data_IF_715076153752
#
_entry.id   IF_715076153752
#
_cell.length_a   1.000
_cell.length_b   1.000
_cell.length_c   1.000
_cell.angle_alpha   90.00
_cell.angle_beta   90.00
_cell.angle_gamma   90.00
#
_symmetry.space_group_name_H-M   'P 1'
#
loop_
_entity.id
_entity.type
_entity.pdbx_description
1 polymer ?
#
# COMPACT_ATOMS: atom_id res chain seq x y z
N UNK A 1 9.96 -19.17 0.78
CA UNK A 1 9.03 -17.82 1.45
C UNK A 1 9.72 -18.12 3.18
N UNK A 2 9.78 -17.39 3.85
CA UNK A 2 9.93 -17.36 5.25
C UNK A 2 8.87 -17.91 6.17
N UNK A 3 9.11 -19.35 6.71
CA UNK A 3 8.24 -19.95 7.78
C UNK A 3 8.01 -18.96 8.29
N UNK A 4 8.49 -17.94 9.43
CA UNK A 4 7.75 -16.77 9.94
C UNK A 4 6.34 -16.20 9.44
N UNK A 5 6.79 -15.78 8.34
CA UNK A 5 6.14 -15.22 7.34
C UNK A 5 4.58 -15.57 7.32
N UNK A 6 5.16 -16.83 6.85
CA UNK A 6 3.31 -18.18 7.09
C UNK A 6 2.80 -18.37 8.40
N UNK A 7 3.33 -17.92 9.43
CA UNK A 7 2.90 -18.14 10.82
C UNK A 7 2.26 -16.89 11.38
N UNK A 8 2.73 -15.54 10.65
CA UNK A 8 2.18 -14.95 11.00
C UNK A 8 1.15 -14.50 10.17
N UNK A 9 0.95 -14.86 8.76
CA UNK A 9 0.13 -14.87 8.01
C UNK A 9 -1.26 -15.47 8.89
N UNK A 10 -0.87 -16.69 9.35
CA UNK A 10 -1.93 -17.74 9.61
C UNK A 10 -2.82 -17.13 10.84
N UNK A 11 -1.95 -16.86 11.78
CA UNK A 11 -2.44 -15.82 13.02
C UNK A 11 -3.16 -14.46 12.49
N UNK A 12 -2.96 -13.67 11.86
CA UNK A 12 -3.73 -12.63 10.91
C UNK A 12 -5.08 -12.99 10.48
N UNK A 13 -5.46 -14.73 10.30
CA UNK A 13 -6.46 -14.65 9.11
C UNK A 13 -6.82 -15.10 10.47
N UNK A 14 -5.99 -15.99 11.40
CA UNK A 14 -7.30 -16.41 12.66
C UNK A 14 -7.92 -15.66 13.35
N UNK A 15 -7.03 -14.13 13.72
CA UNK A 15 -8.10 -13.10 14.91
C UNK A 15 -9.02 -12.52 13.75
N UNK A 16 -9.17 -12.47 12.51
CA UNK A 16 -9.89 -11.71 11.96
C UNK A 16 -11.12 -12.45 10.85
N UNK A 17 -10.56 -14.02 11.25
CA UNK A 17 -12.06 -14.85 9.94
C UNK A 17 -12.24 -16.28 10.43
N UNK A 18 -11.39 -16.66 11.76
CA UNK A 18 -11.09 -17.50 12.47
C UNK A 18 -10.53 -19.03 12.05
N UNK A 19 -10.70 -20.07 13.18
CA UNK A 19 -9.84 -21.38 13.13
C UNK A 19 -10.13 -22.19 11.62
N UNK A 20 -11.38 -21.94 11.08
CA UNK A 20 -11.62 -22.60 9.80
C UNK A 20 -11.06 -21.95 8.59
N UNK A 21 -10.84 -20.91 8.73
CA UNK A 21 -10.02 -20.36 7.85
C UNK A 21 -8.51 -19.78 7.68
N UNK A 22 -7.95 -19.79 9.10
CA UNK A 22 -7.03 -20.34 9.07
C UNK A 22 -6.09 -21.67 8.38
N UNK A 23 -6.61 -22.72 9.19
CA UNK A 23 -6.60 -23.85 8.85
C UNK A 23 -6.65 -24.54 6.89
N UNK A 24 -7.52 -23.74 6.18
CA UNK A 24 -7.48 -23.81 4.74
C UNK A 24 -6.33 -22.98 4.23
N UNK A 25 -6.23 -21.63 4.75
CA UNK A 25 -5.03 -20.61 4.82
C UNK A 25 -3.74 -21.35 4.45
N UNK A 26 -3.26 -21.90 5.71
CA UNK A 26 -2.00 -22.26 6.16
C UNK A 26 -1.61 -23.84 5.51
N UNK A 27 -2.83 -24.43 5.25
CA UNK A 27 -2.69 -25.41 4.01
C UNK A 27 -2.15 -25.26 2.87
N UNK A 28 -2.76 -24.19 2.00
CA UNK A 28 -2.67 -23.73 0.70
C UNK A 28 -1.23 -23.04 0.87
N UNK A 29 -0.79 -22.08 1.64
CA UNK A 29 0.46 -21.39 1.95
C UNK A 29 1.52 -22.16 2.07
N UNK A 30 1.74 -23.74 2.71
CA UNK A 30 2.69 -24.47 2.48
C UNK A 30 2.80 -25.78 1.73
N UNK A 31 1.37 -25.90 1.09
CA UNK A 31 1.21 -26.95 -0.23
C UNK A 31 1.24 -26.43 -1.54
N UNK A 32 0.98 -24.93 -1.71
CA UNK A 32 0.32 -24.47 -2.95
C UNK A 32 -0.71 -24.70 -3.57
N UNK A 33 -1.14 -24.31 -4.86
CA UNK A 33 -1.75 -24.71 -5.72
C UNK A 33 -2.81 -25.83 -5.28
N UNK A 34 -3.89 -25.89 -5.09
CA UNK A 34 -4.43 -27.21 -4.53
C UNK A 34 -6.06 -27.62 -4.69
N UNK A 35 -6.67 -28.83 -4.99
CA UNK A 35 -8.26 -28.74 -5.45
C UNK A 35 -9.37 -28.75 -4.35
N UNK A 36 -10.21 -28.63 -4.38
CA UNK A 36 -10.93 -28.61 -3.08
C UNK A 36 -11.46 -30.17 -2.18
N UNK A 37 -11.08 -30.76 -3.04
CA UNK A 37 -11.10 -32.49 -2.99
C UNK A 37 -9.50 -32.45 -2.01
N UNK A 38 -8.49 -31.86 -2.90
CA UNK A 38 -7.33 -31.83 -1.83
C UNK A 38 -7.47 -31.51 -0.41
N UNK A 39 -7.45 -30.38 -0.12
CA UNK A 39 -7.67 -29.20 1.04
C UNK A 39 -8.57 -29.88 2.09
N UNK A 40 -9.95 -30.38 1.47
CA UNK A 40 -10.58 -30.94 2.38
C UNK A 40 -10.38 -32.51 3.39
N UNK A 41 -9.79 -33.30 2.44
CA UNK A 41 -9.31 -34.37 2.69
C UNK A 41 -8.19 -34.30 3.53
N UNK A 42 -7.36 -33.10 3.31
CA UNK A 42 -5.65 -33.02 4.08
C UNK A 42 -5.74 -32.21 5.54
N UNK A 43 -6.78 -31.03 5.17
CA UNK A 43 -7.27 -30.29 6.58
C UNK A 43 -8.22 -31.22 7.58
N UNK A 44 -8.96 -32.19 6.76
CA UNK A 44 -9.80 -32.71 7.97
C UNK A 44 -11.34 -32.14 8.08
N UNK A 45 -11.07 -30.95 7.26
CA UNK A 45 -12.36 -29.71 7.98
C UNK A 45 -13.18 -30.05 6.55
N UNK A 46 -14.65 -30.30 6.91
CA UNK A 46 -15.86 -31.00 6.11
C UNK A 46 -15.90 -29.80 4.60
N UNK A 47 -16.19 -30.42 3.61
CA UNK A 47 -15.71 -29.50 2.34
C UNK A 47 -17.53 -28.66 2.31
N UNK A 48 -18.04 -28.50 3.14
CA UNK A 48 -19.37 -27.13 3.25
C UNK A 48 -18.36 -25.97 3.80
N UNK A 49 -17.81 -26.40 5.04
CA UNK A 49 -16.81 -25.31 5.74
C UNK A 49 -15.66 -25.19 4.72
N UNK A 50 -14.75 -25.71 4.15
CA UNK A 50 -13.81 -25.13 2.95
C UNK A 50 -14.14 -24.04 2.47
N UNK A 51 -15.44 -24.52 1.05
CA UNK A 51 -15.74 -23.71 0.65
C UNK A 51 -16.59 -22.85 1.32
N UNK A 52 -16.81 -22.43 2.30
CA UNK A 52 -17.34 -21.04 3.19
C UNK A 52 -15.79 -20.57 3.14
N UNK A 53 -14.97 -20.95 3.79
CA UNK A 53 -13.65 -20.45 3.68
C UNK A 53 -12.81 -19.66 2.89
N UNK A 54 -12.92 -20.49 1.66
CA UNK A 54 -12.39 -20.12 0.73
C UNK A 54 -13.04 -19.12 -0.30
N UNK A 55 -14.36 -19.22 0.29
CA UNK A 55 -15.23 -17.73 -0.03
C UNK A 55 -15.17 -16.19 0.08
N UNK A 56 -14.32 -16.78 1.58
CA UNK A 56 -13.90 -15.76 2.60
C UNK A 56 -12.96 -15.02 2.29
N UNK A 57 -12.40 -16.14 2.27
CA UNK A 57 -10.40 -15.91 1.38
C UNK A 57 -10.45 -14.85 0.03
N UNK A 58 -11.57 -15.64 -0.68
CA UNK A 58 -11.58 -15.02 -2.25
C UNK A 58 -11.82 -13.57 -2.45
N UNK A 59 -12.97 -13.64 -1.32
CA UNK A 59 -13.31 -12.00 -1.48
C UNK A 59 -12.61 -10.80 -0.72
N UNK A 60 -11.54 -11.48 0.20
CA UNK A 60 -10.73 -10.62 1.01
C UNK A 60 -9.53 -10.43 0.22
N UNK A 61 -9.26 -11.24 -1.22
CA UNK A 61 -8.43 -11.28 -2.04
C UNK A 61 -6.80 -11.87 -1.32
N UNK A 62 -6.98 -12.96 -0.27
CA UNK A 62 -5.81 -13.57 0.26
C UNK A 62 -5.98 -14.91 -0.59
N UNK A 63 -7.49 -15.33 -1.36
CA UNK A 63 -7.15 -16.67 -2.14
C UNK A 63 -7.20 -16.16 -3.69
N UNK A 64 -6.95 -16.99 -4.39
CA UNK A 64 -7.33 -16.93 -6.07
C UNK A 64 -7.51 -18.27 -6.46
N UNK A 65 -8.45 -18.58 -7.34
CA UNK A 65 -8.53 -19.44 -8.34
C UNK A 65 -7.97 -19.31 -9.48
N UNK A 66 -7.40 -21.12 -10.22
CA UNK A 66 -7.10 -20.97 -11.73
C UNK A 66 -8.02 -22.37 -12.09
N UNK A 67 -8.00 -22.64 -13.47
CA UNK A 67 -8.61 -23.67 -13.99
C UNK A 67 -6.88 -24.28 -14.15
N UNK A 68 -6.42 -24.92 -14.03
CA UNK A 68 -5.80 -26.25 -14.71
C UNK A 68 -5.98 -27.07 -15.81
N UNK A 69 -4.91 -26.92 -16.92
CA UNK A 69 -4.66 -27.93 -18.22
C UNK A 69 -5.64 -28.84 -18.08
N UNK A 70 -5.95 -29.62 -17.23
CA UNK A 70 -7.25 -30.80 -17.25
C UNK A 70 -8.68 -29.85 -16.88
N UNK A 71 -9.29 -28.90 -17.15
CA UNK A 71 -10.18 -28.15 -16.02
C UNK A 71 -10.23 -28.38 -15.00
N UNK A 72 -8.96 -28.47 -14.29
CA UNK A 72 -9.57 -28.79 -12.78
C UNK A 72 -9.65 -27.33 -11.90
N UNK A 73 -10.76 -26.43 -11.20
CA UNK A 73 -9.75 -25.51 -10.22
C UNK A 73 -8.67 -26.20 -9.22
N UNK A 74 -7.95 -24.96 -9.46
CA UNK A 74 -7.51 -25.32 -8.12
C UNK A 74 -7.19 -23.42 -7.50
N UNK A 75 -6.61 -23.77 -5.96
CA UNK A 75 -7.09 -22.17 -5.56
C UNK A 75 -5.58 -22.19 -5.19
N UNK A 76 -5.20 -20.90 -4.59
CA UNK A 76 -3.93 -20.84 -4.24
C UNK A 76 -4.25 -19.45 -2.99
N UNK A 77 -3.31 -19.30 -2.16
CA UNK A 77 -3.40 -18.17 -1.37
C UNK A 77 -1.97 -17.46 -1.29
N UNK A 78 -2.01 -16.20 -0.85
CA UNK A 78 -0.58 -15.19 -1.17
C UNK A 78 -0.36 -15.06 0.14
N UNK A 79 0.71 -15.33 0.73
CA UNK A 79 1.43 -14.70 2.09
C UNK A 79 1.48 -13.40 1.89
N UNK A 80 1.78 -12.36 0.81
CA UNK A 80 1.65 -11.06 0.78
C UNK A 80 0.75 -10.33 1.04
N UNK A 81 -0.69 -11.01 0.70
CA UNK A 81 -2.01 -10.39 0.75
C UNK A 81 -2.18 -10.64 2.69
N UNK A 82 -1.77 -11.38 2.92
CA UNK A 82 -2.28 -11.75 4.09
C UNK A 82 -1.80 -11.19 5.31
N UNK A 83 -0.41 -10.58 4.78
CA UNK A 83 0.26 -9.69 5.43
C UNK A 83 -0.40 -8.29 5.32
N UNK A 84 -0.46 -7.95 4.72
CA UNK A 84 -1.46 -6.78 4.36
C UNK A 84 -2.07 -6.50 5.04
N UNK A 85 -3.03 -7.36 6.11
CA UNK A 85 -4.11 -7.49 6.70
C UNK A 85 -3.31 -6.43 8.18
N UNK A 86 -2.39 -6.78 8.57
CA UNK A 86 -1.72 -5.79 9.77
C UNK A 86 -1.47 -4.28 9.33
N UNK A 87 -1.82 -3.85 8.22
CA UNK A 87 -1.87 -2.60 7.36
C UNK A 87 -3.23 -1.87 7.34
N UNK A 88 -4.19 -2.55 7.38
CA UNK A 88 -5.11 -1.98 7.48
C UNK A 88 -5.76 -0.58 8.34
N UNK A 89 -5.41 -0.75 9.47
CA UNK A 89 -5.07 0.32 10.36
C UNK A 89 -4.60 1.96 9.76
N UNK A 90 -3.50 1.59 8.79
CA UNK A 90 -2.33 2.65 8.72
C UNK A 90 -3.14 3.12 6.93
N UNK A 91 -4.11 2.17 6.63
CA UNK A 91 -5.03 2.75 5.27
C UNK A 91 -6.04 3.13 5.48
N UNK A 92 -6.74 2.96 6.21
CA UNK A 92 -7.53 3.51 7.04
C UNK A 92 -7.79 5.12 7.33
N UNK A 93 -6.48 5.36 8.17
CA UNK A 93 -6.42 6.02 9.05
C UNK A 93 -5.57 6.99 7.53
N UNK A 94 -4.87 7.06 6.61
CA UNK A 94 -4.58 7.57 5.51
C UNK A 94 -6.07 7.88 4.68
N UNK A 95 -6.84 7.39 4.38
CA UNK A 95 -8.37 7.68 4.28
C UNK A 95 -8.54 8.92 4.87
N UNK A 96 -8.46 8.77 6.10
CA UNK A 96 -8.90 9.98 7.06
C UNK A 96 -8.33 11.08 6.77
N UNK A 97 -6.96 10.99 6.87
CA UNK A 97 -6.41 12.76 6.81
C UNK A 97 -6.32 12.64 5.47
N UNK A 98 -6.62 12.40 3.97
CA UNK A 98 -6.97 12.49 3.02
C UNK A 98 -8.47 13.31 2.54
N UNK A 99 -9.46 12.53 2.94
CA UNK A 99 -10.54 12.33 2.68
C UNK A 99 -11.52 12.54 4.02
N UNK A 100 -11.31 13.26 5.20
CA UNK A 100 -12.11 13.09 6.38
C UNK A 100 -12.87 11.89 6.75
N UNK A 101 -13.44 12.06 7.85
CA UNK A 101 -14.45 10.81 8.31
C UNK A 101 -15.15 10.13 7.50
N UNK A 102 -15.35 10.87 6.28
CA UNK A 102 -16.77 10.01 5.13
C UNK A 102 -15.69 8.66 4.32
N UNK A 103 -14.18 9.44 3.96
CA UNK A 103 -13.21 8.87 3.40
C UNK A 103 -12.46 7.24 4.63
N UNK A 104 -12.34 7.92 5.83
CA UNK A 104 -12.26 6.52 6.46
C UNK A 104 -13.01 5.40 6.43
N UNK A 105 -14.51 6.21 6.61
CA UNK A 105 -15.35 4.98 6.83
C UNK A 105 -15.83 3.98 5.73
N UNK A 106 -15.70 4.95 4.15
CA UNK A 106 -15.57 4.09 2.96
C UNK A 106 -14.55 3.26 2.85
N UNK A 107 -13.25 3.21 3.07
CA UNK A 107 -12.11 2.69 2.75
C UNK A 107 -12.69 1.40 4.56
N UNK A 108 -13.03 1.44 5.24
CA UNK A 108 -12.93 0.93 6.58
C UNK A 108 -13.53 -0.60 6.19
N UNK A 109 -14.79 -0.06 5.33
CA UNK A 109 -16.10 -0.73 5.30
C UNK A 109 -16.10 -1.58 3.94
N UNK A 110 -14.94 -1.08 3.14
CA UNK A 110 -14.55 -2.36 1.80
C UNK A 110 -13.14 -2.85 2.69
N UNK A 111 -11.93 -2.91 3.09
CA UNK A 111 -11.39 -3.38 3.95
C UNK A 111 -11.25 -4.34 4.86
N UNK A 112 -12.86 -4.10 5.37
CA UNK A 112 -13.30 -5.03 6.04
C UNK A 112 -14.74 -5.92 5.56
N UNK A 113 -15.23 -5.31 4.63
CA UNK A 113 -16.32 -6.28 3.80
C UNK A 113 -15.96 -6.98 2.69
N UNK A 114 -14.70 -6.68 2.30
CA UNK A 114 -13.71 -7.30 0.87
C UNK A 114 -13.83 -6.79 0.02
N UNK A 115 -14.96 -7.19 -0.91
CA UNK A 115 -15.07 -7.04 -2.49
C UNK A 115 -16.87 -6.64 -1.85
N UNK A 116 -17.34 -5.35 -2.68
CA UNK A 116 -18.40 -4.72 -2.14
C UNK A 116 -18.95 -3.96 -3.35
N UNK A 117 -20.81 -3.92 -3.93
CA UNK A 117 -21.09 -3.05 -4.96
C UNK A 117 -20.98 -1.86 -3.95
N UNK A 118 -20.74 -0.38 -4.97
CA UNK A 118 -21.01 1.19 -3.97
C UNK A 118 -22.35 1.34 -3.32
N UNK A 119 -23.54 0.89 -3.66
CA UNK A 119 -24.81 0.56 -3.18
C UNK A 119 -24.87 0.52 -1.74
N UNK A 120 -24.07 -0.63 -1.13
CA UNK A 120 -23.96 -1.80 0.28
C UNK A 120 -23.30 -0.75 0.63
N UNK A 121 -21.96 0.12 0.20
CA UNK A 121 -20.82 0.79 0.61
C UNK A 121 -21.24 2.17 1.20
N UNK A 122 -22.48 2.53 0.57
CA UNK A 122 -23.12 3.96 0.39
C UNK A 122 -23.66 3.56 1.65
N UNK A 123 -24.77 3.19 1.59
CA UNK A 123 -25.36 3.02 2.62
C UNK A 123 -25.10 2.75 4.10
N UNK A 124 -24.28 1.71 4.08
CA UNK A 124 -23.44 0.95 5.60
C UNK A 124 -22.46 2.51 5.94
N UNK A 125 -22.31 3.37 5.25
CA UNK A 125 -21.38 4.35 5.59
C UNK A 125 -22.49 5.76 6.28
N UNK A 126 -23.54 5.81 5.00
CA UNK A 126 -24.74 6.97 6.00
C UNK A 126 -25.16 6.59 6.94
N UNK A 127 -25.43 5.03 7.21
CA UNK A 127 -26.14 4.73 8.45
C UNK A 127 -25.52 5.03 9.55
N UNK A 128 -23.64 4.46 9.50
CA UNK A 128 -23.00 4.78 10.37
C UNK A 128 -22.56 6.09 11.25
N UNK A 129 -22.36 7.03 9.78
CA UNK A 129 -22.16 8.19 10.21
C UNK A 129 -23.46 9.08 10.74
N UNK A 130 -24.96 8.99 10.44
CA UNK A 130 -25.90 9.30 10.85
C UNK A 130 -26.20 9.01 12.54
N UNK A 131 -25.79 7.47 12.77
CA UNK A 131 -25.74 7.03 13.75
C UNK A 131 -24.92 8.03 15.09
N UNK A 132 -23.74 8.21 14.71
CA UNK A 132 -22.27 8.94 15.31
C UNK A 132 -23.72 10.47 15.18
N UNK A 133 -23.61 11.24 14.69
CA UNK A 133 -24.25 12.52 14.35
C UNK A 133 -25.65 12.65 14.97
N UNK A 134 -26.30 11.50 15.25
CA UNK A 134 -27.62 11.92 16.07
C UNK A 134 -28.57 12.47 15.15
N UNK A 135 -29.67 13.21 15.83
CA UNK A 135 -31.36 14.34 15.01
C UNK A 135 -30.38 14.86 15.15
N UNK A 136 -29.25 15.41 15.00
CA UNK A 136 -29.19 16.95 14.82
C UNK A 136 -28.69 17.15 13.52
N UNK A 137 -28.46 16.27 13.45
CA UNK A 137 -28.05 17.12 11.60
C UNK A 137 -28.29 15.40 10.38
N UNK A 138 -29.15 15.76 9.23
CA UNK A 138 -29.17 14.65 8.63
C UNK A 138 -28.72 14.36 7.18
N UNK A 139 -27.52 13.30 7.15
CA UNK A 139 -26.55 13.15 6.52
C UNK A 139 -26.92 12.38 4.99
N UNK A 140 -26.63 13.44 4.28
CA UNK A 140 -26.91 13.69 2.94
C UNK A 140 -26.13 11.80 1.95
N UNK A 141 -26.83 11.26 1.65
CA UNK A 141 -25.65 10.10 0.65
C UNK A 141 -25.11 10.56 -0.60
N UNK A 142 -25.71 11.93 -0.89
CA UNK A 142 -24.29 12.87 -1.88
C UNK A 142 -23.43 13.09 -1.30
N UNK A 143 -23.21 13.38 -0.48
CA UNK A 143 -21.96 13.64 0.30
C UNK A 143 -20.98 12.20 0.39
N UNK A 144 -21.49 11.26 0.92
CA UNK A 144 -20.53 9.88 0.71
C UNK A 144 -20.56 9.81 -0.32
N UNK A 145 -21.24 9.68 -1.25
CA UNK A 145 -20.97 9.79 -2.93
C UNK A 145 -20.01 10.25 -3.35
N UNK A 146 -19.82 11.59 -3.13
CA UNK A 146 -18.50 12.27 -3.54
C UNK A 146 -17.56 12.16 -3.09
N UNK A 147 -17.36 11.39 -1.78
CA UNK A 147 -15.88 10.81 -1.42
C UNK A 147 -15.91 9.95 -2.20
N UNK A 148 -16.44 9.13 -2.21
CA UNK A 148 -16.46 7.75 -2.78
C UNK A 148 -15.84 8.05 -3.86
N UNK A 149 -16.43 9.09 -5.03
CA UNK A 149 -15.85 9.46 -6.27
C UNK A 149 -14.94 9.40 -6.48
N UNK A 150 -13.95 10.75 -5.44
CA UNK A 150 -13.25 11.14 -5.29
C UNK A 150 -12.00 10.39 -4.55
N UNK A 151 -12.21 9.03 -3.92
CA UNK A 151 -11.46 8.01 -3.74
C UNK A 151 -11.28 7.43 -5.30
N UNK A 152 -12.30 7.18 -5.85
CA UNK A 152 -11.73 6.22 -7.26
C UNK A 152 -10.91 6.75 -8.12
N UNK A 153 -11.10 8.32 -8.16
CA UNK A 153 -10.81 9.68 -9.40
C UNK A 153 -9.55 9.32 -9.06
N UNK A 154 -8.96 9.59 -7.93
CA UNK A 154 -7.55 9.57 -7.20
C UNK A 154 -6.59 7.69 -6.78
N UNK A 155 -7.40 6.70 -7.56
CA UNK A 155 -7.33 5.62 -7.58
C UNK A 155 -7.09 5.00 -6.24
N UNK A 156 -7.47 5.23 -5.21
CA UNK A 156 -7.66 4.65 -4.11
C UNK A 156 -8.52 3.50 -3.71
N UNK A 157 -9.55 3.59 -4.78
CA UNK A 157 -10.32 2.89 -4.27
C UNK A 157 -10.57 1.71 -6.23
N UNK A 158 -10.39 0.75 -6.54
CA UNK A 158 -10.55 0.16 -8.31
C UNK A 158 -12.00 -0.78 -7.83
N UNK A 159 -12.50 -1.17 -9.08
CA UNK A 159 -13.19 -2.47 -9.50
C UNK A 159 -12.18 -3.05 -9.34
N UNK A 160 -13.19 -4.26 -9.10
CA UNK A 160 -12.43 -5.99 -9.08
C UNK A 160 -11.90 -6.12 -10.58
N UNK A 161 -11.10 -6.35 -10.58
CA UNK A 161 -10.38 -6.80 -12.13
C UNK A 161 -11.06 -8.24 -12.41
N UNK A 162 -11.77 -8.28 -13.69
CA UNK A 162 -11.80 -9.93 -13.86
C UNK A 162 -10.62 -10.95 -13.72
N UNK A 163 -10.64 -12.10 -13.43
CA UNK A 163 -9.46 -12.81 -13.34
C UNK A 163 -8.86 -13.36 -14.54
N UNK A 164 -9.54 -12.97 -16.09
CA UNK A 164 -8.64 -13.41 -17.09
C UNK A 164 -7.99 -12.07 -17.78
N UNK A 165 -8.82 -10.55 -17.24
CA UNK A 165 -7.97 -9.69 -16.92
C UNK A 165 -6.56 -9.55 -16.48
N UNK A 166 -6.71 -9.74 -15.10
CA UNK A 166 -5.56 -9.95 -13.79
C UNK A 166 -4.36 -10.98 -14.81
N UNK A 167 -4.46 -11.94 -15.41
CA UNK A 167 -3.28 -13.17 -16.03
C UNK A 167 -2.78 -12.20 -16.64
N UNK A 168 -3.61 -11.13 -17.61
CA UNK A 168 -2.78 -10.75 -18.92
C UNK A 168 -1.63 -9.66 -18.38
N UNK A 169 -2.61 -8.84 -17.08
CA UNK A 169 -1.69 -7.82 -16.44
C UNK A 169 -0.54 -8.41 -15.55
N UNK A 170 -0.05 -9.15 -15.60
CA UNK A 170 1.12 -10.35 -14.82
C UNK A 170 2.24 -10.17 -15.99
N UNK A 171 1.74 -10.20 -16.98
CA UNK A 171 3.10 -10.88 -18.06
C UNK A 171 2.99 -9.81 -19.58
N UNK A 172 2.82 -8.61 -19.51
CA UNK A 172 2.88 -7.92 -20.65
C UNK A 172 2.90 -6.24 -20.61
N UNK A 173 3.94 -5.53 -20.74
CA UNK A 173 3.78 -3.94 -21.20
C UNK A 173 2.77 -3.55 -22.08
N UNK A 174 1.94 -3.83 -22.51
CA UNK A 174 1.03 -3.44 -23.96
C UNK A 174 0.06 -2.03 -23.52
N UNK A 175 -0.14 -1.34 -24.28
CA UNK A 175 -0.94 0.29 -24.82
C UNK A 175 -2.35 -0.47 -24.38
N UNK A 176 -2.63 -1.76 -24.95
CA UNK A 176 -4.16 -2.19 -24.59
C UNK A 176 -4.46 -2.30 -23.24
N UNK A 177 -3.50 -2.83 -22.20
CA UNK A 177 -3.30 -2.38 -20.52
C UNK A 177 -3.69 -1.61 -19.99
N UNK A 178 -3.56 -0.24 -20.46
CA UNK A 178 -3.82 1.19 -19.98
C UNK A 178 -4.95 1.30 -20.26
N UNK A 179 -5.75 0.53 -21.06
CA UNK A 179 -7.21 1.01 -22.07
C UNK A 179 -7.54 0.39 -20.72
N UNK A 180 -7.81 -0.53 -20.18
CA UNK A 180 -7.91 -1.30 -19.34
C UNK A 180 -7.83 -0.99 -17.71
N UNK A 181 -6.85 -0.27 -17.84
CA UNK A 181 -6.66 0.17 -16.58
C UNK A 181 -7.53 1.20 -16.11
N UNK A 182 -7.61 2.12 -17.29
CA UNK A 182 -8.82 2.83 -17.34
C UNK A 182 -10.00 2.47 -16.65
N UNK A 183 -10.76 1.11 -17.04
CA UNK A 183 -11.76 0.60 -17.32
C UNK A 183 -12.27 0.42 -15.58
N UNK A 184 -11.30 0.38 -14.92
CA UNK A 184 -11.24 -0.10 -13.29
C UNK A 184 -12.04 1.00 -12.41
N UNK A 185 -11.42 2.24 -13.20
CA UNK A 185 -12.12 3.46 -12.21
C UNK A 185 -13.05 4.15 -13.15
N UNK A 186 -13.90 3.14 -13.79
CA UNK A 186 -15.13 3.76 -14.15
C UNK A 186 -16.49 3.44 -13.29
N UNK A 187 -16.86 4.56 -13.32
CA UNK A 187 -18.36 4.94 -11.93
C UNK A 187 -19.86 3.88 -12.49
N UNK A 188 -20.50 3.61 -12.42
CA UNK A 188 -21.68 2.31 -12.81
C UNK A 188 -22.35 3.79 -13.45
N UNK A 189 -23.49 2.85 -14.21
CA UNK A 189 -24.24 4.06 -14.76
C UNK A 189 -25.33 4.09 -13.71
N UNK A 190 -26.45 5.58 -14.22
CA UNK A 190 -26.86 6.35 -13.27
C UNK A 190 -28.60 6.11 -14.35
N UNK A 191 -29.57 6.11 -13.60
CA UNK A 191 -30.78 6.11 -13.95
C UNK A 191 -31.95 6.70 -12.60
N UNK A 192 -32.30 7.65 -12.78
CA UNK A 192 -33.14 9.14 -12.68
C UNK A 192 -34.30 8.06 -12.77
N UNK A 193 -35.24 8.30 -11.87
CA UNK A 193 -36.64 7.59 -11.80
C UNK A 193 -37.22 8.83 -12.31
N UNK A 194 -37.68 9.16 -13.63
CA UNK A 194 -39.07 9.93 -13.99
C UNK A 194 -39.76 8.70 -14.03
N UNK A 195 -40.44 8.53 -12.62
CA UNK A 195 -41.37 7.64 -12.45
C UNK A 195 -42.22 7.24 -13.64
N UNK A 196 -42.04 5.98 -14.07
CA UNK A 196 -43.06 4.76 -14.67
C UNK A 196 -43.25 3.84 -13.72
N UNK A 197 -44.75 3.76 -13.13
CA UNK A 197 -44.68 2.83 -12.37
C UNK A 197 -44.74 1.32 -13.07
N UNK A 198 -44.05 0.28 -12.30
CA UNK A 198 -44.13 -1.29 -13.15
C UNK A 198 -45.02 -1.61 -12.95
N UNK A 199 -46.21 -1.64 -14.29
CA UNK A 199 -47.75 -2.34 -13.96
C UNK A 199 -47.26 -3.53 -14.25
N UNK A 200 -47.89 -4.41 -12.98
CA UNK A 200 -48.44 -5.83 -13.09
C UNK A 200 -49.66 -5.15 -13.79
N UNK A 201 -49.73 -5.65 -14.98
CA UNK A 201 -51.60 -4.85 -15.06
C UNK A 201 -52.37 -6.84 -15.04
N UNK A 202 -53.23 -7.25 -13.91
CA UNK A 202 -53.83 -7.92 -13.76
C UNK A 202 -55.38 -7.16 -13.91
N UNK A 203 -55.79 -7.44 -15.42
CA UNK A 203 -56.82 -6.73 -15.63
C UNK A 203 -58.07 -7.18 -15.10
N UNK A 204 -59.09 -6.59 -13.80
CA UNK A 204 -60.76 -6.95 -14.64
C UNK A 204 -61.34 -5.21 -13.95
N UNK A 205 -62.82 -5.41 -15.04
CA UNK A 205 -63.46 -3.82 -15.33
C UNK A 205 -64.60 -3.48 -14.80
N UNK A 206 -64.90 -2.21 -14.13
CA UNK A 206 -65.94 -1.63 -14.50
C UNK A 206 -66.83 -1.80 -13.04
N UNK A 207 -67.26 -0.73 -12.42
CA UNK A 207 -67.94 0.96 -13.06
C UNK A 207 -68.06 1.30 -11.61
N UNK A 208 -68.26 3.37 -11.86
CA UNK A 208 -68.90 4.27 -11.83
C UNK A 208 -68.93 4.24 -10.10
N UNK A 209 -69.03 5.48 -9.66
CA UNK A 209 -69.46 7.17 -9.72
C UNK A 209 -69.06 8.16 -8.71
N UNK A 210 -68.84 9.77 -9.26
CA UNK A 210 -69.33 10.79 -8.27
C UNK A 210 -67.91 11.10 -7.37
N UNK A 211 -67.93 12.45 -7.35
CA UNK A 211 -67.88 13.02 -6.09
C UNK A 211 -67.02 14.30 -5.94
N UNK A 212 -66.61 15.16 -6.71
CA UNK A 212 -65.34 16.45 -6.22
C UNK A 212 -65.39 16.64 -4.57
N UNK A 213 -64.22 16.61 -4.17
CA UNK A 213 -63.82 17.77 -3.34
C UNK A 213 -62.03 18.05 -2.61
N UNK A 214 -61.29 18.99 -2.84
CA UNK A 214 -60.28 19.65 -2.54
C UNK A 214 -60.52 19.85 -1.32
N UNK A 215 -59.08 18.74 -0.59
CA UNK A 215 -58.27 19.21 0.49
C UNK A 215 -56.57 19.09 0.18
N UNK A 216 -56.36 20.15 0.03
CA UNK A 216 -54.62 20.16 0.34
C UNK A 216 -54.04 19.18 1.16
N UNK A 217 -53.28 18.33 -0.09
CA UNK A 217 -52.55 17.48 0.79
C UNK A 217 -51.00 18.33 0.53
N UNK A 218 -49.73 18.03 1.84
CA UNK A 218 -48.59 18.53 2.02
C UNK A 218 -48.02 17.63 0.42
N UNK A 219 -46.92 18.77 0.10
CA UNK A 219 -46.09 17.76 -0.69
C UNK A 219 -45.05 17.49 0.36
N UNK A 220 -45.34 16.05 1.05
CA UNK A 220 -44.25 15.44 1.34
C UNK A 220 -43.37 15.30 0.27
N UNK A 221 -41.74 15.58 0.89
CA UNK A 221 -40.16 15.37 0.26
C UNK A 221 -40.19 14.59 0.28
N UNK A 222 -41.17 13.49 -0.44
CA UNK A 222 -40.04 12.12 -1.24
C UNK A 222 -39.01 12.35 -1.70
N UNK A 223 -37.92 11.87 -0.88
CA UNK A 223 -36.65 12.29 -1.53
C UNK A 223 -36.71 11.44 -2.55
N UNK A 224 -35.95 11.92 -3.63
CA UNK A 224 -34.91 10.75 -4.97
C UNK A 224 -34.15 10.26 -4.71
N UNK A 225 -35.23 8.67 -4.36
CA UNK A 225 -34.28 7.88 -4.16
C UNK A 225 -32.95 7.05 -5.44
N UNK A 226 -32.23 7.80 -5.38
CA UNK A 226 -31.08 7.32 -6.13
C UNK A 226 -30.48 5.94 -6.55
N UNK A 227 -31.19 5.51 -7.54
CA UNK A 227 -30.78 4.25 -7.37
C UNK A 227 -29.66 3.48 -8.72
N UNK A 228 -28.87 3.16 -8.28
CA UNK A 228 -27.04 2.72 -9.31
C UNK A 228 -27.76 1.21 -9.54
N UNK A 229 -27.33 0.89 -10.67
CA UNK A 229 -27.16 -0.18 -11.69
C UNK A 229 -25.62 -0.49 -11.14
N UNK A 230 -25.50 -1.47 -10.01
CA UNK A 230 -24.28 -1.98 -9.85
C UNK A 230 -24.03 -3.48 -9.17
N UNK A 231 -25.46 -3.96 -9.60
CA UNK A 231 -25.27 -5.60 -9.25
C UNK A 231 -24.38 -6.46 -9.24
N UNK A 232 -23.88 -6.38 -10.45
CA UNK A 232 -22.50 -6.97 -11.04
C UNK A 232 -20.79 -6.03 -10.55
N UNK A 233 -21.08 -5.10 -10.35
CA UNK A 233 -19.85 -3.72 -10.33
C UNK A 233 -19.36 -3.93 -8.62
N UNK A 234 -18.58 -4.69 -8.71
CA UNK A 234 -17.43 -5.06 -7.15
C UNK A 234 -16.53 -3.83 -6.97
N UNK A 235 -16.30 -3.40 -6.12
CA UNK A 235 -15.08 -2.83 -5.91
C UNK A 235 -13.87 -2.97 -4.48
N UNK A 236 -12.71 -2.71 -4.08
CA UNK A 236 -11.65 -3.03 -3.50
C UNK A 236 -11.17 -1.86 -3.34
N UNK A 237 -10.15 -1.90 -2.36
CA UNK A 237 -9.28 -1.21 -2.05
C UNK A 237 -7.89 -1.54 -2.68
N UNK A 238 -6.95 -0.35 -3.47
CA UNK A 238 -6.04 -0.29 -4.51
C UNK A 238 -4.90 -0.64 -3.22
N UNK A 239 -4.44 -1.34 -2.44
CA UNK A 239 -3.79 -1.25 -1.89
C UNK A 239 -2.19 -0.73 -1.93
N UNK A 240 -1.89 -0.96 -3.31
CA UNK A 240 -0.73 -0.53 -4.64
C UNK A 240 -0.63 0.53 -4.17
N UNK A 241 -1.59 1.68 -4.40
CA UNK A 241 -2.22 3.13 -4.42
C UNK A 241 -1.66 3.96 -2.84
N UNK A 242 -2.20 3.25 -1.86
CA UNK A 242 -1.40 3.27 -0.31
C UNK A 242 -0.57 3.04 -0.79
N UNK A 243 0.30 2.11 -0.75
CA UNK A 243 1.78 1.93 -1.05
C UNK A 243 2.61 3.20 -1.73
N UNK A 244 1.91 3.42 -2.79
CA UNK A 244 2.63 4.36 -3.68
C UNK A 244 2.86 5.50 -2.70
N UNK A 245 1.39 6.30 -2.24
CA UNK A 245 1.68 7.53 -1.58
C UNK A 245 2.20 7.17 -0.11
N UNK A 246 2.28 6.10 0.38
CA UNK A 246 3.46 5.97 1.44
C UNK A 246 4.85 6.25 0.98
N UNK A 247 5.06 5.54 0.19
CA UNK A 247 6.72 5.34 -0.25
C UNK A 247 6.95 7.08 -0.94
N UNK A 248 5.79 8.32 -1.32
CA UNK A 248 6.36 9.18 -2.14
C UNK A 248 6.12 10.07 -0.50
N UNK A 249 5.57 9.94 0.54
CA UNK A 249 5.92 10.62 1.52
C UNK A 249 6.92 10.38 2.22
N UNK A 250 7.36 9.45 2.07
CA UNK A 250 8.76 9.28 2.95
C UNK A 250 10.12 9.17 2.03
N UNK A 251 9.92 9.55 0.40
CA UNK A 251 10.77 9.99 0.17
C UNK A 251 10.65 12.03 0.35
N UNK A 252 9.89 11.76 0.46
CA UNK A 252 9.53 13.79 0.76
C UNK A 252 9.90 13.84 1.72
N UNK A 253 9.95 13.04 3.01
CA UNK A 253 10.08 13.53 4.36
C UNK A 253 11.59 13.25 4.22
N UNK A 254 12.47 12.51 3.50
CA UNK A 254 13.75 12.12 3.38
C UNK A 254 14.75 13.87 2.61
N UNK A 255 13.97 14.39 1.89
CA UNK A 255 14.03 15.50 0.86
C UNK A 255 13.87 16.52 1.89
N UNK A 256 12.80 16.67 2.83
CA UNK A 256 12.93 17.59 3.81
C UNK A 256 13.75 17.51 5.10
N UNK A 257 14.58 16.72 5.39
CA UNK A 257 15.44 16.10 6.09
C UNK A 257 17.20 16.76 5.97
N UNK A 258 17.16 16.46 4.36
CA UNK A 258 17.93 16.85 4.19
C UNK A 258 18.31 18.27 3.01
N UNK A 259 17.41 18.87 2.74
CA UNK A 259 17.37 19.84 1.38
C UNK A 259 16.63 20.96 2.21
N UNK A 260 16.12 20.79 3.70
CA UNK A 260 15.12 21.59 3.80
C UNK A 260 13.79 21.89 3.19
N UNK A 261 12.62 22.40 4.06
CA UNK A 261 11.22 22.18 3.61
C UNK A 261 11.03 23.13 2.39
N UNK A 262 11.36 23.75 1.56
CA UNK A 262 11.12 24.25 -0.04
C UNK A 262 11.52 23.12 -1.15
N UNK A 263 12.66 22.64 -0.88
CA UNK A 263 12.88 21.32 -1.40
C UNK A 263 12.08 20.28 -1.40
N UNK A 264 11.54 20.51 -0.57
CA UNK A 264 10.40 18.82 -0.37
C UNK A 264 9.61 19.26 -0.87
N UNK A 265 8.86 20.36 -1.33
CA UNK A 265 7.75 20.74 -1.54
C UNK A 265 7.83 20.54 -3.23
N UNK A 266 8.96 21.10 -3.66
CA UNK A 266 9.36 20.76 -4.93
C UNK A 266 9.35 18.86 -5.10
N UNK A 267 9.42 18.69 -4.65
CA UNK A 267 9.86 16.63 -4.63
C UNK A 267 8.60 16.57 -5.04
N UNK A 268 7.76 16.83 -3.59
CA UNK A 268 6.12 16.19 -3.22
C UNK A 268 5.34 16.87 -4.56
N UNK A 269 5.39 18.61 -5.42
CA UNK A 269 4.70 18.62 -6.66
C UNK A 269 5.01 17.44 -7.76
N UNK A 270 6.78 17.31 -7.98
CA UNK A 270 7.30 16.14 -9.11
C UNK A 270 6.61 14.93 -8.60
N UNK A 271 6.25 14.54 -7.94
CA UNK A 271 5.71 13.17 -7.72
C UNK A 271 3.85 12.94 -7.55
N UNK A 272 3.27 14.52 -7.30
CA UNK A 272 1.80 14.43 -7.70
C UNK A 272 1.70 14.84 -9.01
N UNK A 273 2.48 15.53 -9.70
CA UNK A 273 2.36 14.91 -11.21
C UNK A 273 2.29 13.96 -11.94
N UNK A 274 3.29 13.34 -11.26
CA UNK A 274 3.65 11.26 -11.91
C UNK A 274 2.76 10.33 -11.19
N UNK A 275 1.94 10.74 -10.46
CA UNK A 275 1.38 9.69 -9.42
C UNK A 275 0.23 9.12 -10.12
N UNK A 276 -0.55 9.54 -11.53
CA UNK A 276 -1.28 8.69 -12.45
C UNK A 276 -0.43 8.35 -13.49
N UNK A 277 0.74 8.57 -13.86
CA UNK A 277 1.28 8.15 -15.60
C UNK A 277 2.82 7.53 -15.04
N UNK A 278 3.12 6.78 -13.80
CA UNK A 278 4.08 6.51 -13.41
C UNK A 278 3.35 4.76 -12.67
N UNK A 279 4.14 4.13 -13.14
CA UNK A 279 3.73 2.28 -12.82
C UNK A 279 3.98 1.87 -11.54
N UNK A 280 3.38 1.12 -10.86
CA UNK A 280 4.49 0.77 -9.33
C UNK A 280 5.87 0.49 -9.51
N UNK A 281 6.04 -0.24 -10.51
CA UNK A 281 7.68 -0.92 -10.15
C UNK A 281 8.84 -0.14 -11.24
N UNK A 282 8.22 1.50 -11.86
CA UNK A 282 8.72 1.55 -12.47
C UNK A 282 10.34 2.09 -11.56
N UNK A 283 11.58 2.29 -12.08
CA UNK A 283 12.64 3.06 -11.67
C UNK A 283 12.56 3.90 -10.93
N UNK A 284 12.10 4.75 -12.03
CA UNK A 284 12.09 6.80 -12.11
C UNK A 284 10.44 6.95 -12.40
N UNK A 285 10.11 8.28 -11.97
CA UNK A 285 9.09 8.51 -12.79
C UNK A 285 9.28 9.15 -14.12
N UNK A 286 8.19 9.90 -14.86
CA UNK A 286 7.90 10.29 -16.13
C UNK A 286 8.46 11.50 -15.91
N UNK A 287 9.19 12.03 -17.19
CA UNK A 287 10.02 13.60 -17.02
C UNK A 287 8.79 14.38 -16.96
N UNK A 288 9.15 15.46 -16.35
CA UNK A 288 7.71 16.76 -16.09
C UNK A 288 9.29 18.10 -16.14
N UNK A 289 8.79 18.63 -17.14
CA UNK A 289 9.41 20.00 -17.26
C UNK A 289 9.68 21.13 -16.42
N UNK A 290 10.37 22.17 -16.53
CA UNK A 290 10.73 23.09 -15.28
C UNK A 290 9.25 24.08 -15.34
N UNK A 291 8.52 24.27 -16.21
CA UNK A 291 7.79 25.01 -16.43
C UNK A 291 6.26 24.38 -16.09
N UNK A 292 6.15 22.98 -15.85
CA UNK A 292 4.80 22.38 -15.60
C UNK A 292 5.34 22.36 -13.87
N UNK A 293 6.55 21.69 -13.22
CA UNK A 293 6.78 21.86 -11.68
C UNK A 293 6.50 23.40 -11.22
N UNK A 294 6.97 24.39 -11.98
CA UNK A 294 6.89 25.95 -11.35
C UNK A 294 5.66 25.81 -11.27
N UNK A 295 4.34 26.02 -12.20
CA UNK A 295 2.84 26.10 -12.42
C UNK A 295 2.28 25.11 -11.07
N UNK A 296 2.58 24.14 -10.65
CA UNK A 296 2.34 23.21 -10.09
C UNK A 296 2.31 23.28 -8.61
N UNK A 297 3.39 24.34 -8.16
CA UNK A 297 3.93 24.59 -6.72
C UNK A 297 2.56 25.18 -6.21
N UNK A 298 2.67 24.93 -5.09
CA UNK A 298 1.24 26.04 -4.34
C UNK A 298 1.35 27.23 -3.96
N UNK A 299 0.73 28.45 -4.12
CA UNK A 299 0.70 29.71 -3.96
C UNK A 299 1.47 30.19 -3.32
N UNK A 300 0.95 29.97 -2.46
CA UNK A 300 0.97 30.13 -0.52
C UNK A 300 2.79 30.01 -0.38
N UNK A 301 3.66 29.74 -0.98
CA UNK A 301 4.93 29.55 -0.77
C UNK A 301 5.44 30.64 -1.13
N UNK A 302 5.08 31.53 -2.18
CA UNK A 302 5.21 32.71 -2.93
C UNK A 302 7.07 33.00 -3.43
N UNK A 303 7.01 31.56 -4.10
CA UNK A 303 8.46 31.37 -4.91
C UNK A 303 9.03 32.12 -6.14
N UNK A 304 9.86 32.86 -6.38
CA UNK A 304 10.13 33.41 -7.51
C UNK A 304 11.18 32.31 -8.42
N UNK A 305 11.26 32.41 -9.13
CA UNK A 305 11.82 31.81 -10.80
C UNK A 305 13.72 31.66 -10.26
N UNK A 306 13.60 32.92 -9.97
CA UNK A 306 15.41 32.92 -9.06
C UNK A 306 15.39 31.58 -7.88
N UNK A 307 14.99 31.45 -7.09
CA UNK A 307 14.82 30.65 -6.34
C UNK A 307 14.50 29.24 -6.61
N UNK A 308 13.65 29.25 -7.18
CA UNK A 308 13.21 27.72 -8.12
C UNK A 308 14.26 26.85 -8.51
N UNK A 309 14.84 27.83 -9.32
CA UNK A 309 15.84 27.69 -10.27
C UNK A 309 17.44 27.18 -9.37
N UNK A 310 17.53 28.03 -8.00
CA UNK A 310 18.53 27.56 -7.23
C UNK A 310 18.08 26.51 -6.46
N UNK A 311 17.13 26.14 -5.80
CA UNK A 311 16.46 24.48 -5.27
C UNK A 311 16.65 23.27 -6.26
N UNK A 312 16.24 23.59 -7.34
CA UNK A 312 16.41 22.61 -8.41
C UNK A 312 18.08 22.13 -8.34
N UNK A 313 18.73 23.12 -9.06
CA UNK A 313 20.43 23.13 -9.15
C UNK A 313 20.83 21.99 -7.72
N UNK A 314 20.50 22.79 -6.36
CA UNK A 314 20.50 21.61 -5.20
C UNK A 314 20.16 20.19 -5.16
N UNK A 315 18.93 20.36 -5.43
CA UNK A 315 18.36 18.83 -5.25
C UNK A 315 18.74 17.74 -6.57
N UNK A 316 19.17 18.45 -7.98
CA UNK A 316 19.92 17.52 -8.85
C UNK A 316 22.01 17.29 -8.24
N UNK A 317 22.27 18.52 -7.65
CA UNK A 317 23.35 18.37 -7.15
C UNK A 317 23.89 17.39 -6.14
N UNK A 318 22.86 16.91 -5.52
CA UNK A 318 23.20 16.10 -4.11
C UNK A 318 23.70 14.99 -4.24
N UNK A 319 24.02 14.38 -3.19
CA UNK A 319 24.61 12.80 -3.43
C UNK A 319 23.80 12.12 -3.26
N UNK A 320 22.72 12.31 -2.53
CA UNK A 320 21.29 11.40 -3.34
C UNK A 320 21.24 10.80 -4.01
N UNK A 321 21.10 12.00 -4.99
CA UNK A 321 20.90 11.74 -6.09
C UNK A 321 19.26 11.17 -6.60
N UNK A 322 18.43 11.65 -6.09
CA UNK A 322 16.70 11.51 -6.03
C UNK A 322 16.03 12.58 -6.84
N UNK A 323 16.73 13.38 -7.10
CA UNK A 323 16.34 14.61 -8.25
C UNK A 323 17.26 13.85 -9.73
N UNK A 324 16.74 13.95 -10.50
CA UNK A 324 17.35 14.20 -11.95
C UNK A 324 17.64 14.86 -12.83
N UNK A 325 18.52 15.65 -13.27
CA UNK A 325 18.09 16.22 -14.66
C UNK A 325 17.94 15.71 -15.82
N UNK A 326 17.21 14.99 -16.45
CA UNK A 326 16.88 14.24 -17.94
C UNK A 326 17.77 14.99 -19.05
N UNK A 327 16.92 15.86 -19.28
CA UNK A 327 17.70 16.86 -20.54
C UNK A 327 17.60 18.03 -20.28
N UNK A 328 18.43 19.16 -21.11
CA UNK A 328 18.55 20.61 -20.63
C UNK A 328 18.52 20.70 -22.18
N UNK A 329 18.40 20.37 -23.32
CA UNK A 329 17.62 20.83 -24.16
C UNK A 329 15.88 20.32 -24.36
N UNK A 330 14.74 21.48 -24.70
CA UNK A 330 13.58 21.22 -25.39
C UNK A 330 12.50 21.86 -23.81
N UNK A 331 13.41 22.51 -22.83
CA UNK A 331 12.24 23.07 -21.27
C UNK A 331 13.20 22.54 -19.82
N UNK A 332 13.92 21.81 -20.16
CA UNK A 332 14.87 21.31 -18.68
C UNK A 332 13.85 20.45 -18.13
N UNK A 333 13.72 19.16 -18.54
CA UNK A 333 13.31 18.17 -18.25
C UNK A 333 13.97 17.16 -16.59
N UNK A 334 13.29 16.81 -15.70
CA UNK A 334 13.49 16.44 -14.72
C UNK A 334 12.83 15.27 -14.22
N UNK A 335 13.62 13.86 -13.78
CA UNK A 335 12.55 13.07 -13.07
C UNK A 335 13.37 12.48 -11.27
N UNK A 336 12.25 12.06 -10.77
CA UNK A 336 12.42 11.27 -9.03
C UNK A 336 13.18 10.05 -9.68
N UNK A 337 13.88 9.78 -9.55
CA UNK A 337 14.33 8.07 -9.14
C UNK A 337 13.96 7.52 -7.97
N UNK A 338 12.96 6.97 -8.34
CA UNK A 338 12.18 6.20 -7.06
C UNK A 338 12.87 5.29 -6.37
N UNK A 339 14.01 4.32 -7.69
CA UNK A 339 14.73 3.53 -6.17
C UNK A 339 15.92 4.18 -6.09
N UNK A 340 16.52 5.53 -6.23
CA UNK A 340 17.56 6.00 -5.05
C UNK A 340 16.52 6.77 -3.65
N UNK A 341 15.35 7.06 -4.25
CA UNK A 341 14.64 7.53 -3.52
C UNK A 341 14.12 6.38 -2.27
N UNK A 342 13.74 5.42 -2.57
CA UNK A 342 13.49 4.34 -1.66
C UNK A 342 14.90 3.11 -1.17
N UNK A 343 16.21 3.88 -1.70
CA UNK A 343 17.22 3.40 -0.66
C UNK A 343 17.80 4.29 0.07
N UNK A 344 17.23 5.96 -0.54
CA UNK A 344 17.53 6.91 1.03
C UNK A 344 17.09 6.69 1.89
N UNK A 345 15.31 6.41 2.10
CA UNK A 345 14.38 5.78 2.97
C UNK A 345 15.12 4.50 3.97
N UNK A 346 15.28 3.63 3.01
CA UNK A 346 15.95 2.37 3.71
C UNK A 346 16.73 2.53 4.04
N UNK A 347 18.07 3.01 3.83
CA UNK A 347 19.35 3.48 5.00
C UNK A 347 18.79 4.43 5.78
N UNK A 348 17.94 5.90 5.87
CA UNK A 348 17.93 6.24 7.00
C UNK A 348 17.36 5.48 8.25
N UNK A 349 16.05 4.25 7.91
CA UNK A 349 15.75 3.38 8.69
C UNK A 349 16.77 2.70 9.37
N UNK A 350 17.68 1.75 8.94
CA UNK A 350 18.77 1.09 9.13
C UNK A 350 19.54 2.31 10.10
N UNK A 351 19.67 3.28 9.69
CA UNK A 351 20.79 4.82 10.48
C UNK A 351 19.86 4.80 11.92
N UNK A 352 18.92 4.94 11.82
CA UNK A 352 17.95 5.04 12.99
C UNK A 352 17.87 3.95 13.98
N UNK A 353 17.81 2.98 13.51
CA UNK A 353 17.68 1.08 14.17
C UNK A 353 19.48 1.11 14.79
N UNK A 354 20.20 1.59 14.19
CA UNK A 354 21.82 1.53 14.46
C UNK A 354 21.92 2.52 15.55
N UNK A 355 21.34 3.89 15.84
CA UNK A 355 21.56 5.08 16.65
C UNK A 355 20.53 4.39 17.85
N UNK A 356 19.69 3.84 17.62
CA UNK A 356 18.86 3.58 18.86
C UNK A 356 19.01 2.31 19.47
N UNK A 357 19.74 1.22 19.14
CA UNK A 357 20.22 0.25 19.52
C UNK A 357 21.85 -0.06 19.89
N UNK A 358 22.44 0.66 19.05
CA UNK A 358 24.08 0.84 19.83
C UNK A 358 24.68 2.24 19.76
N UNK A 359 23.85 3.29 19.75
CA UNK A 359 24.04 4.57 20.28
C UNK A 359 24.90 5.28 19.14
N UNK A 360 25.27 6.72 19.18
CA UNK A 360 25.55 7.50 18.66
C UNK A 360 27.20 7.47 17.61
N UNK A 361 28.09 6.73 18.71
CA UNK A 361 29.35 6.50 18.24
C UNK A 361 29.12 5.50 17.18
N UNK A 362 28.43 4.30 17.66
CA UNK A 362 28.02 3.15 16.44
C UNK A 362 27.51 3.59 15.32
N UNK A 363 26.82 4.68 15.22
CA UNK A 363 25.90 5.39 14.18
C UNK A 363 27.33 5.98 13.33
N UNK A 364 27.74 6.65 14.20
CA UNK A 364 29.13 7.32 12.89
C UNK A 364 29.89 6.23 12.23
N UNK A 365 30.47 5.20 13.10
CA UNK A 365 30.99 4.36 12.46
C UNK A 365 30.20 3.56 11.10
N UNK A 366 29.09 3.42 11.50
CA UNK A 366 27.94 2.69 10.34
C UNK A 366 28.11 3.76 9.22
N UNK A 367 27.97 5.17 9.33
CA UNK A 367 28.15 6.14 8.35
C UNK A 367 28.84 6.22 7.74
N UNK A 368 30.15 5.89 8.32
CA UNK A 368 31.61 6.01 7.70
C UNK A 368 31.66 5.24 6.66
N UNK A 369 31.74 3.77 6.74
CA UNK A 369 30.95 2.57 6.41
C UNK A 369 30.14 2.55 4.54
N UNK A 370 29.16 2.99 5.14
CA UNK A 370 28.12 3.66 3.87
C UNK A 370 28.41 4.50 3.12
N UNK A 371 29.28 5.06 3.42
CA UNK A 371 29.94 6.35 2.42
C UNK A 371 31.14 5.62 1.64
N UNK A 372 32.22 5.21 2.42
CA UNK A 372 33.62 4.95 1.91
C UNK A 372 33.56 3.13 1.55
N UNK A 373 32.31 2.68 1.83
CA UNK A 373 32.58 1.30 1.16
C UNK A 373 32.84 0.27 2.24
N UNK A 374 34.38 -0.03 1.46
CA UNK A 374 35.59 -1.07 2.02
C UNK A 374 36.35 -0.33 3.13
N UNK A 375 36.25 -0.33 4.38
CA UNK A 375 37.31 -0.10 5.25
C UNK A 375 37.98 -1.17 5.95
N UNK A 376 39.15 -1.02 6.02
CA UNK A 376 40.36 -2.32 7.03
C UNK A 376 39.84 -0.80 8.45
N UNK A 377 40.33 -1.79 9.42
CA UNK A 377 40.31 -1.51 10.66
C UNK A 377 41.22 -0.49 11.51
N UNK A 378 42.42 -0.33 10.84
CA UNK A 378 42.58 0.93 11.33
C UNK A 378 42.72 2.05 10.44
N UNK A 379 41.71 2.31 9.21
CA UNK A 379 41.09 3.61 8.47
C UNK A 379 39.94 3.90 9.01
N UNK A 380 38.85 2.88 10.00
CA UNK A 380 37.94 2.96 10.60
C UNK A 380 38.26 3.87 11.73
N UNK A 381 39.16 4.03 12.44
CA UNK A 381 39.71 4.24 14.23
C UNK A 381 40.28 5.59 13.43
N UNK A 382 41.01 5.98 12.53
CA UNK A 382 41.38 7.07 11.90
C UNK A 382 40.89 8.53 11.68
N UNK A 383 39.35 8.13 10.88
CA UNK A 383 38.63 8.46 10.37
C UNK A 383 37.15 9.17 11.41
N UNK A 384 37.01 8.16 12.48
CA UNK A 384 35.78 8.34 13.14
C UNK A 384 36.14 9.16 14.61
N UNK A 385 36.95 9.62 15.03
CA UNK A 385 37.44 10.35 15.87
C UNK A 385 37.00 9.47 17.39
N UNK A 386 37.31 8.12 17.44
CA UNK A 386 36.70 7.86 18.68
C UNK A 386 37.87 6.70 19.01
N UNK A 387 38.02 6.24 20.29
CA UNK A 387 39.65 6.15 20.86
C UNK A 387 39.78 4.89 20.00
N UNK A 388 40.88 3.76 19.78
CA UNK A 388 41.02 2.37 18.78
C UNK A 388 40.33 1.71 19.73
N UNK A 389 40.53 1.33 21.14
CA UNK A 389 40.09 0.49 21.97
C UNK A 389 38.69 0.46 21.71
N UNK A 390 37.73 1.27 21.51
CA UNK A 390 36.32 1.60 21.70
C UNK A 390 35.58 1.46 20.00
N UNK A 391 36.59 2.35 19.71
CA UNK A 391 35.74 2.40 18.03
C UNK A 391 36.39 0.38 18.04
N UNK A 392 36.75 -0.62 17.85
CA UNK A 392 37.25 -2.04 17.96
C UNK A 392 35.63 -2.40 18.55
N UNK A 393 35.91 -2.43 19.81
CA UNK A 393 34.68 -3.02 20.65
C UNK A 393 33.24 -2.57 19.50
N UNK A 394 32.98 -1.39 19.47
CA UNK A 394 31.75 -0.89 19.00
C UNK A 394 31.62 -1.72 17.21
N UNK A 395 32.65 -1.90 16.83
CA UNK A 395 32.45 -2.22 15.58
C UNK A 395 32.30 -4.11 15.41
N UNK A 396 33.18 -4.37 16.01
CA UNK A 396 32.94 -5.65 16.68
C UNK A 396 31.39 -6.46 17.12
N UNK A 397 31.00 -5.37 17.88
CA UNK A 397 29.10 -5.87 17.94
C UNK A 397 28.40 -5.77 17.22
N UNK A 398 28.54 -4.51 16.19
CA UNK A 398 27.91 -4.38 14.95
C UNK A 398 28.09 -5.21 14.30
N UNK A 399 29.18 -6.22 13.64
CA UNK A 399 29.45 -7.36 13.26
C UNK A 399 28.94 -8.75 13.53
N UNK A 400 28.83 -8.59 14.73
CA UNK A 400 28.31 -9.86 15.24
C UNK A 400 26.98 -9.82 15.12
N UNK A 401 26.08 -8.57 15.46
CA UNK A 401 24.53 -8.36 15.29
C UNK A 401 24.03 -8.33 14.01
N UNK A 402 25.07 -8.60 12.82
CA UNK A 402 24.98 -8.40 11.27
C UNK A 402 25.07 -7.41 10.32
N UNK A 403 24.94 -5.80 11.00
CA UNK A 403 24.90 -4.68 9.98
C UNK A 403 26.14 -4.57 9.66
N UNK A 404 27.05 -5.21 10.01
CA UNK A 404 28.28 -4.98 9.36
C UNK A 404 28.88 -6.36 8.89
N UNK A 405 29.65 -6.30 7.69
CA UNK A 405 29.86 -7.52 6.95
C UNK A 405 31.41 -7.16 6.56
N UNK A 406 31.99 -8.51 6.88
CA UNK A 406 33.44 -8.27 6.58
C UNK A 406 33.62 -9.30 5.07
N UNK A 407 34.72 -8.63 3.83
CA UNK A 407 34.75 -9.34 3.04
C UNK A 407 36.29 -9.80 2.76
N UNK A 408 37.03 -11.16 2.73
CA UNK A 408 38.03 -11.73 2.54
C UNK A 408 38.44 -11.33 1.22
N UNK A 409 39.69 -10.96 1.35
CA UNK A 409 40.57 -10.33 0.15
C UNK A 409 42.28 -10.91 0.44
N UNK A 410 42.03 -12.42 0.08
CA UNK A 410 43.29 -12.81 -0.12
C UNK A 410 44.77 -12.60 -1.38
N UNK A 411 46.23 -12.49 -1.15
CA UNK A 411 46.97 -11.94 -2.00
C UNK A 411 47.58 -13.59 -2.15
N UNK A 412 46.64 -14.79 -1.74
CA UNK A 412 47.26 -15.90 -1.77
C UNK A 412 46.43 -16.73 -1.85
N UNK A 413 46.17 -18.39 -2.93
CA UNK A 413 45.17 -19.12 -2.67
C UNK A 413 45.07 -20.05 -1.46
N UNK A 414 45.91 -19.98 -0.45
CA UNK A 414 45.74 -20.73 0.35
C UNK A 414 45.22 -19.82 1.92
N UNK A 415 44.18 -18.73 1.46
CA UNK A 415 43.94 -17.94 2.19
C UNK A 415 44.14 -17.58 3.63
N UNK A 416 45.58 -17.56 3.93
CA UNK A 416 46.37 -17.21 5.43
C UNK A 416 46.17 -16.14 5.64
N UNK A 417 45.66 -15.86 6.82
CA UNK A 417 45.25 -14.61 7.30
C UNK A 417 46.23 -13.79 7.98
N UNK A 418 47.19 -14.24 7.38
CA UNK A 418 48.71 -13.18 7.44
C UNK A 418 48.85 -12.64 6.39
N UNK A 419 48.12 -13.13 5.32
CA UNK A 419 47.89 -12.36 3.36
C UNK A 419 46.94 -12.39 3.06
N UNK A 420 45.81 -11.86 4.15
CA UNK A 420 44.19 -11.95 3.76
C UNK A 420 44.14 -10.45 4.38
N UNK A 421 43.60 -9.38 3.69
CA UNK A 421 42.62 -8.03 4.29
C UNK A 421 41.60 -8.74 4.19
N UNK A 422 40.89 -7.87 5.37
CA UNK A 422 39.65 -8.22 6.06
C UNK A 422 38.66 -6.67 5.96
N UNK A 423 38.69 -5.48 4.93
CA UNK A 423 38.00 -4.61 4.76
C UNK A 423 36.42 -5.09 5.45
N UNK A 424 36.20 -4.07 6.25
CA UNK A 424 34.68 -4.10 6.36
C UNK A 424 33.76 -3.80 5.50
N UNK A 425 32.12 -3.44 5.60
CA UNK A 425 31.71 -3.21 4.73
C UNK A 425 30.09 -3.47 5.21
N UNK A 426 29.00 -2.65 4.46
CA UNK A 426 27.79 -2.36 4.97
C UNK A 426 26.97 -3.39 3.31
N UNK A 427 26.52 -4.49 3.68
CA UNK A 427 25.37 -4.76 2.81
C UNK A 427 23.78 -4.33 3.46
N UNK A 428 23.19 -3.75 2.39
CA UNK A 428 22.40 -2.87 2.82
C UNK A 428 21.04 -3.80 2.53
N UNK A 429 21.51 -4.84 1.44
CA UNK A 429 20.53 -5.53 1.02
C UNK A 429 20.08 -7.06 2.57
N UNK A 430 21.19 -7.42 2.77
CA UNK A 430 21.40 -8.36 3.78
C UNK A 430 20.71 -7.36 5.26
N UNK A 431 21.32 -6.27 5.29
CA UNK A 431 20.75 -5.87 6.85
C UNK A 431 19.37 -5.80 6.91
N UNK A 432 19.08 -5.24 5.73
CA UNK A 432 17.46 -4.84 4.88
C UNK A 432 16.06 -6.41 5.18
N UNK A 433 17.07 -7.19 5.12
CA UNK A 433 16.36 -8.63 5.21
C UNK A 433 16.48 -9.22 6.26
N UNK A 434 17.25 -8.82 7.20
CA UNK A 434 17.73 -9.09 8.51
C UNK A 434 16.56 -8.81 9.30
N UNK A 435 16.64 -7.21 9.23
CA UNK A 435 16.06 -6.27 9.93
C UNK A 435 14.04 -6.73 9.77
N UNK A 436 13.84 -7.12 8.42
CA UNK A 436 12.53 -7.51 8.21
C UNK A 436 11.99 -8.96 8.58
N UNK A 437 12.77 -9.71 8.77
CA UNK A 437 12.84 -11.55 9.88
C UNK A 437 12.49 -10.42 10.95
N UNK A 438 13.76 -10.10 11.42
CA UNK A 438 13.29 -9.61 12.88
C UNK A 438 11.64 -8.77 13.85
N UNK A 439 11.40 -7.86 12.47
CA UNK A 439 10.54 -7.35 12.59
C UNK A 439 9.01 -8.49 12.41
N UNK A 440 9.19 -9.16 11.94
CA UNK A 440 8.22 -10.23 11.40
C UNK A 440 7.85 -10.81 12.52
N UNK A 441 9.08 -11.59 13.14
CA UNK A 441 8.79 -11.87 14.10
C UNK A 441 8.62 -11.40 15.71
N UNK A 442 8.98 -10.21 15.48
CA UNK A 442 8.65 -8.93 16.89
C UNK A 442 7.10 -8.95 16.93
N UNK A 443 6.60 -8.80 15.20
CA UNK A 443 4.90 -8.30 15.33
C UNK A 443 4.27 -10.02 15.53
N UNK A 444 4.39 -11.42 15.12
CA UNK A 444 3.79 -12.55 15.42
C UNK A 444 4.36 -12.76 17.43
N UNK A 445 5.28 -12.51 18.09
CA UNK A 445 5.60 -12.88 19.46
C UNK A 445 4.33 -11.60 20.26
N UNK A 446 3.92 -10.34 19.43
CA UNK A 446 3.27 -9.75 20.15
C UNK A 446 1.86 -9.44 20.11
N UNK A 447 1.50 -9.95 19.18
CA UNK A 447 -0.17 -10.77 18.83
C UNK A 447 -0.26 -11.94 19.32
N UNK A 448 0.53 -13.20 19.42
CA UNK A 448 0.48 -14.47 20.18
C UNK A 448 0.35 -13.77 21.84
N UNK A 449 1.07 -13.08 22.57
CA UNK A 449 1.14 -12.38 23.75
C UNK A 449 -0.35 -11.51 24.17
N UNK A 450 -0.60 -10.74 23.22
CA UNK A 450 -2.32 -10.43 22.93
C UNK A 450 -3.12 -11.96 23.05
N UNK A 451 -3.17 -12.29 22.22
CA UNK A 451 -3.94 -13.44 22.22
C UNK A 451 -4.59 -14.51 23.48
N UNK A 452 -2.98 -14.54 24.17
CA UNK A 452 -2.92 -14.91 25.31
C UNK A 452 -3.52 -14.38 26.40
N UNK A 453 -3.98 -13.04 26.16
CA UNK A 453 -3.95 -12.36 27.45
C UNK A 453 -6.14 -12.06 26.84
N UNK A 454 -6.41 -12.14 25.28
CA UNK A 454 -7.87 -12.10 25.78
C UNK A 454 -8.44 -13.49 26.16
N UNK A 455 -7.18 -14.74 26.34
CA UNK A 455 -8.23 -16.40 26.65
C UNK A 455 -7.83 -15.73 28.29
N UNK A 456 -7.50 -15.36 29.04
CA UNK A 456 -7.17 -15.54 30.29
C UNK A 456 -8.19 -13.86 30.71
#
# INVERSE_FOLDING_TARGET
MSALAIRLACHLTEELFGETVEKVCWFLLENGASSLQTIATRTKVPRTEVKKALCVMINHRIASFESNKKNLVEYSASVNRCLLLARYPRFIYCAKMLYDDAGELIVEEILHGGQMTMTIVLQNVTERLQKAVGDSKKIETSMVRGKFIKLVETRFIQRVPDPEIEAVQESTCDPDVTRQQAALYRLPSFVHDIGTPLGKRKRDPKEDEDGRRSKRAKTDDLGESEYYIDEDILWQANLDRFHQYFRDHEIVSAALKSNGSLASEIVRTMLRISEVTTDKLEVATTPTSYHDIFRALPANLNIDRNKFDQYLKILTENQTRIVRKVSEAGGRLYDIDLQKGSLAVTLSCIESVVQERFGSKSHRIFKLLVLKKYLEHKQIESNVLIPAKEAKELLYQMFAEGFVSVQELSKAPDHAPSRTYYPFFVNLDQVSLQLRRDVTRLLLISLQEESLKKRK
#
